data_IF_233796630260
#
_entry.id   IF_233796630260
#
_cell.length_a   1.000
_cell.length_b   1.000
_cell.length_c   1.000
_cell.angle_alpha   90.00
_cell.angle_beta   90.00
_cell.angle_gamma   90.00
#
_symmetry.space_group_name_H-M   'P 1'
#
loop_
_entity.id
_entity.type
_entity.pdbx_description
1 polymer ?
2 non-polymer ?
3 non-polymer ?
4 water ?
#
# COMPACT_ATOMS: atom_id res chain seq x y z
N UNK A 1 -9.25 -16.75 2.07
CA UNK A 1 -10.37 -15.81 1.99
C UNK A 1 -10.29 -14.95 0.74
N UNK A 2 -11.41 -14.37 0.34
CA UNK A 2 -11.41 -13.28 -0.62
C UNK A 2 -11.74 -11.98 0.09
N UNK A 3 -10.79 -11.05 0.08
CA UNK A 3 -10.92 -9.80 0.83
C UNK A 3 -11.29 -8.67 -0.12
N UNK A 4 -12.48 -8.12 0.09
CA UNK A 4 -13.00 -6.96 -0.63
C UNK A 4 -12.13 -5.73 -0.35
N UNK A 5 -12.18 -4.75 -1.24
CA UNK A 5 -11.45 -3.51 -1.00
C UNK A 5 -12.36 -2.30 -0.89
N UNK A 6 -13.65 -2.55 -0.61
CA UNK A 6 -14.56 -1.46 -0.26
C UNK A 6 -14.12 -0.73 1.00
N UNK A 7 -13.60 -1.50 1.96
CA UNK A 7 -13.05 -0.95 3.21
C UNK A 7 -11.55 -1.28 3.28
N UNK A 8 -10.82 -0.58 4.13
CA UNK A 8 -9.43 -0.95 4.41
C UNK A 8 -9.32 -2.42 4.79
N UNK A 9 -8.36 -3.14 4.19
CA UNK A 9 -8.21 -4.58 4.48
C UNK A 9 -7.43 -4.82 5.76
N UNK A 10 -8.12 -4.71 6.89
CA UNK A 10 -7.49 -4.89 8.19
C UNK A 10 -7.61 -6.33 8.63
N UNK A 11 -6.55 -6.82 9.26
CA UNK A 11 -6.55 -8.16 9.85
C UNK A 11 -5.89 -8.13 11.22
N UNK A 12 -6.11 -9.19 11.98
CA UNK A 12 -5.42 -9.39 13.23
C UNK A 12 -4.18 -10.24 13.03
N UNK A 13 -3.07 -9.75 13.54
CA UNK A 13 -1.83 -10.50 13.54
C UNK A 13 -1.43 -10.87 14.96
N UNK A 14 -0.74 -12.01 15.07
CA UNK A 14 -0.04 -12.38 16.30
C UNK A 14 1.48 -12.29 16.14
N UNK A 15 2.09 -11.45 16.96
CA UNK A 15 3.52 -11.21 16.87
C UNK A 15 4.10 -10.88 18.23
N UNK A 16 5.21 -11.53 18.57
CA UNK A 16 5.89 -11.32 19.84
C UNK A 16 4.97 -11.47 21.03
N UNK A 17 4.02 -12.40 20.94
CA UNK A 17 3.08 -12.65 22.03
C UNK A 17 1.86 -11.74 22.02
N UNK A 18 1.86 -10.76 21.12
CA UNK A 18 0.84 -9.70 21.14
C UNK A 18 -0.13 -9.86 19.98
N UNK A 19 -1.38 -9.47 20.19
CA UNK A 19 -2.32 -9.30 19.09
C UNK A 19 -2.33 -7.87 18.61
N UNK A 20 -2.34 -7.68 17.30
CA UNK A 20 -2.40 -6.35 16.74
C UNK A 20 -3.23 -6.31 15.48
N UNK A 21 -3.77 -5.14 15.20
CA UNK A 21 -4.48 -4.89 13.95
C UNK A 21 -3.51 -4.30 12.94
N UNK A 22 -3.56 -4.79 11.71
CA UNK A 22 -2.70 -4.28 10.66
C UNK A 22 -3.38 -4.30 9.30
N UNK A 23 -2.84 -3.48 8.40
CA UNK A 23 -3.40 -3.28 7.07
C UNK A 23 -2.66 -4.17 6.09
N UNK A 24 -3.38 -4.95 5.29
CA UNK A 24 -2.73 -5.71 4.21
C UNK A 24 -2.39 -4.80 3.05
N UNK A 25 -1.10 -4.56 2.83
CA UNK A 25 -0.66 -3.42 2.04
C UNK A 25 0.26 -3.80 0.90
N UNK A 26 -0.31 -3.99 -0.28
CA UNK A 26 0.48 -4.43 -1.42
C UNK A 26 1.46 -3.37 -1.90
N UNK A 27 1.26 -2.14 -1.48
CA UNK A 27 2.18 -1.06 -1.86
C UNK A 27 3.37 -0.92 -0.94
N UNK A 28 3.42 -1.72 0.13
CA UNK A 28 4.56 -1.72 1.05
C UNK A 28 5.49 -2.90 0.76
N UNK A 29 6.77 -2.62 0.54
CA UNK A 29 7.73 -3.71 0.33
C UNK A 29 7.86 -4.50 1.62
N UNK A 30 7.85 -3.75 2.73
CA UNK A 30 8.21 -4.29 4.04
C UNK A 30 7.04 -4.14 5.01
N UNK A 31 7.01 -5.02 6.01
CA UNK A 31 6.09 -4.91 7.13
C UNK A 31 6.59 -3.92 8.16
N UNK A 32 5.77 -2.93 8.50
CA UNK A 32 6.15 -1.86 9.41
C UNK A 32 5.13 -1.72 10.54
N UNK A 33 5.61 -1.86 11.77
CA UNK A 33 4.73 -1.83 12.94
C UNK A 33 5.10 -0.69 13.87
N UNK A 34 4.09 -0.17 14.58
CA UNK A 34 4.34 0.83 15.61
C UNK A 34 5.26 0.30 16.69
N UNK A 35 5.77 1.20 17.53
CA UNK A 35 6.75 0.82 18.54
C UNK A 35 6.30 -0.37 19.37
N UNK A 36 7.20 -1.34 19.48
CA UNK A 36 6.97 -2.57 20.22
C UNK A 36 8.32 -3.20 20.48
N UNK A 37 8.35 -4.17 21.39
CA UNK A 37 9.58 -4.89 21.69
C UNK A 37 9.60 -6.18 20.86
N UNK A 38 10.76 -6.51 20.30
CA UNK A 38 10.98 -7.81 19.67
C UNK A 38 12.34 -8.36 20.10
N UNK A 39 12.48 -9.70 20.12
CA UNK A 39 13.74 -10.28 20.55
C UNK A 39 14.77 -10.37 19.42
N UNK A 40 16.04 -10.51 19.77
CA UNK A 40 17.09 -10.76 18.80
C UNK A 40 17.76 -9.49 18.30
N UNK A 41 18.68 -9.67 17.35
CA UNK A 41 19.45 -8.58 16.77
C UNK A 41 18.52 -7.66 15.99
N UNK A 42 18.98 -6.43 15.80
CA UNK A 42 18.34 -5.50 14.87
C UNK A 42 19.36 -4.51 14.33
N UNK A 43 19.02 -3.87 13.21
CA UNK A 43 19.84 -2.79 12.68
C UNK A 43 18.96 -1.63 12.25
N UNK A 44 19.49 -0.41 12.33
CA UNK A 44 18.71 0.77 11.95
C UNK A 44 18.56 0.87 10.44
N UNK A 45 17.43 1.41 10.01
CA UNK A 45 17.07 1.52 8.59
C UNK A 45 16.24 2.79 8.43
N UNK A 46 16.31 3.41 7.25
CA UNK A 46 15.36 4.47 6.90
C UNK A 46 14.43 3.94 5.83
N UNK A 47 13.13 4.12 6.03
CA UNK A 47 12.15 3.78 5.00
C UNK A 47 11.30 4.99 4.68
N UNK A 48 10.95 5.11 3.40
CA UNK A 48 10.28 6.29 2.90
C UNK A 48 8.95 5.93 2.29
N UNK A 49 7.99 6.82 2.46
CA UNK A 49 6.75 6.75 1.70
C UNK A 49 6.29 8.15 1.42
N UNK A 50 4.98 8.33 1.28
CA UNK A 50 4.45 9.66 1.04
C UNK A 50 4.75 10.48 2.29
N UNK A 51 5.33 11.64 2.08
CA UNK A 51 5.68 12.52 3.19
C UNK A 51 7.11 12.40 3.67
N UNK A 52 7.84 11.41 3.19
CA UNK A 52 9.28 11.33 3.45
C UNK A 52 9.64 10.11 4.27
N UNK A 53 10.75 10.17 4.99
CA UNK A 53 11.32 8.98 5.61
C UNK A 53 11.10 8.95 7.12
N UNK A 54 11.12 7.74 7.68
CA UNK A 54 11.25 7.55 9.13
C UNK A 54 12.37 6.55 9.40
N UNK A 55 12.97 6.66 10.58
CA UNK A 55 13.95 5.69 11.05
C UNK A 55 13.23 4.55 11.75
N UNK A 56 13.64 3.32 11.43
CA UNK A 56 13.06 2.14 12.04
C UNK A 56 14.16 1.18 12.47
N UNK A 57 13.80 0.25 13.34
CA UNK A 57 14.65 -0.88 13.65
C UNK A 57 14.23 -2.09 12.84
N UNK A 58 15.19 -2.73 12.19
CA UNK A 58 14.91 -3.88 11.36
C UNK A 58 15.23 -5.17 12.09
N UNK A 59 14.20 -5.96 12.37
CA UNK A 59 14.38 -7.30 12.97
C UNK A 59 14.14 -8.37 11.91
N UNK A 60 15.06 -9.33 11.84
CA UNK A 60 14.94 -10.40 10.86
C UNK A 60 14.45 -11.71 11.49
N UNK A 61 13.81 -12.55 10.68
CA UNK A 61 13.41 -13.89 11.10
C UNK A 61 12.46 -13.88 12.29
N UNK A 62 11.46 -12.99 12.23
CA UNK A 62 10.42 -12.92 13.25
C UNK A 62 9.21 -13.75 12.85
N UNK A 63 8.77 -14.66 13.72
CA UNK A 63 7.55 -15.41 13.49
C UNK A 63 6.31 -14.52 13.62
N UNK A 64 5.37 -14.69 12.69
CA UNK A 64 4.13 -13.96 12.74
C UNK A 64 3.02 -14.86 12.25
N UNK A 65 1.84 -14.69 12.82
CA UNK A 65 0.66 -15.39 12.34
C UNK A 65 -0.37 -14.40 11.85
N UNK A 66 -0.80 -14.58 10.61
CA UNK A 66 -1.75 -13.69 9.96
C UNK A 66 -2.92 -14.53 9.42
N UNK A 67 -4.09 -14.36 10.02
CA UNK A 67 -5.29 -15.08 9.58
C UNK A 67 -5.13 -16.60 9.70
N UNK A 68 -4.46 -17.03 10.76
CA UNK A 68 -4.22 -18.45 10.99
C UNK A 68 -3.01 -18.97 10.22
N UNK A 69 -2.45 -18.11 9.38
CA UNK A 69 -1.31 -18.49 8.55
C UNK A 69 -0.01 -18.07 9.23
N UNK A 70 0.82 -19.06 9.55
CA UNK A 70 2.17 -18.80 10.04
C UNK A 70 3.14 -18.39 8.94
N UNK A 71 4.01 -17.45 9.28
CA UNK A 71 5.09 -17.06 8.39
C UNK A 71 6.22 -16.48 9.20
N UNK A 72 7.36 -16.32 8.54
CA UNK A 72 8.52 -15.72 9.18
C UNK A 72 9.13 -14.70 8.24
N UNK A 73 9.56 -13.58 8.79
CA UNK A 73 10.23 -12.59 7.98
C UNK A 73 10.68 -11.38 8.75
N UNK A 74 11.04 -10.35 8.00
CA UNK A 74 11.61 -9.15 8.58
C UNK A 74 10.49 -8.21 8.99
N UNK A 75 10.60 -7.67 10.20
CA UNK A 75 9.65 -6.68 10.70
C UNK A 75 10.38 -5.39 11.05
N UNK A 76 9.90 -4.29 10.48
CA UNK A 76 10.44 -2.96 10.78
C UNK A 76 9.59 -2.33 11.88
N UNK A 77 10.24 -1.76 12.89
CA UNK A 77 9.54 -1.18 14.02
C UNK A 77 9.93 0.29 14.18
N UNK A 78 8.94 1.16 14.20
CA UNK A 78 9.19 2.58 14.43
C UNK A 78 7.93 3.40 14.28
N UNK A 79 8.08 4.71 14.06
CA UNK A 79 6.93 5.61 14.24
C UNK A 79 6.11 5.71 12.96
N UNK A 80 5.60 4.56 12.49
CA UNK A 80 4.60 4.55 11.44
C UNK A 80 3.23 4.95 11.98
N UNK A 81 2.44 5.69 11.20
CA UNK A 81 1.12 6.07 11.70
C UNK A 81 0.14 4.90 11.77
N UNK A 82 0.44 3.84 11.05
CA UNK A 82 -0.38 2.63 11.12
C UNK A 82 0.38 1.37 10.74
N UNK A 83 0.00 0.28 11.38
CA UNK A 83 0.67 -1.00 11.17
C UNK A 83 0.34 -1.53 9.78
N UNK A 84 1.37 -1.81 9.00
CA UNK A 84 1.16 -2.39 7.69
C UNK A 84 1.87 -3.72 7.53
N UNK A 85 1.18 -4.67 6.90
CA UNK A 85 1.79 -5.91 6.46
C UNK A 85 2.20 -5.77 4.99
N UNK A 86 3.50 -5.84 4.75
CA UNK A 86 4.05 -5.65 3.41
C UNK A 86 4.25 -6.94 2.65
N UNK A 87 4.72 -6.80 1.42
CA UNK A 87 4.84 -7.95 0.52
C UNK A 87 5.72 -9.03 1.09
N UNK A 88 6.74 -8.65 1.86
CA UNK A 88 7.67 -9.65 2.39
C UNK A 88 6.98 -10.73 3.21
N UNK A 89 5.81 -10.40 3.77
CA UNK A 89 5.00 -11.39 4.49
C UNK A 89 3.75 -11.84 3.74
N UNK A 90 3.18 -10.96 2.93
CA UNK A 90 2.04 -11.34 2.09
C UNK A 90 2.36 -12.51 1.16
N UNK A 91 3.60 -12.58 0.67
CA UNK A 91 3.94 -13.66 -0.24
C UNK A 91 3.83 -15.00 0.49
N UNK A 92 4.23 -15.00 1.74
CA UNK A 92 4.39 -16.24 2.49
C UNK A 92 3.06 -16.89 2.78
N UNK A 93 2.00 -16.09 2.82
CA UNK A 93 0.67 -16.61 3.09
C UNK A 93 -0.12 -16.81 1.79
N UNK A 94 0.56 -16.59 0.66
CA UNK A 94 -0.01 -16.92 -0.63
C UNK A 94 -1.02 -15.89 -1.08
N UNK A 95 -0.78 -14.64 -0.69
CA UNK A 95 -1.70 -13.56 -1.02
C UNK A 95 -1.46 -13.02 -2.43
N UNK A 96 -2.54 -12.92 -3.21
CA UNK A 96 -2.48 -12.37 -4.56
C UNK A 96 -3.55 -11.30 -4.74
N UNK A 97 -3.30 -10.38 -5.67
CA UNK A 97 -4.32 -9.51 -6.23
C UNK A 97 -4.99 -10.19 -7.40
N UNK A 98 -6.31 -10.01 -7.51
CA UNK A 98 -7.08 -10.64 -8.58
C UNK A 98 -8.10 -9.67 -9.13
N UNK A 99 -8.18 -9.59 -10.44
CA UNK A 99 -9.24 -8.83 -11.11
C UNK A 99 -9.40 -9.28 -12.55
N UNK B 1 -6.42 -10.72 -14.25
CA UNK B 1 -5.18 -11.45 -13.97
C UNK B 1 -5.02 -11.73 -12.48
N UNK B 2 -4.14 -12.67 -12.15
CA UNK B 2 -3.72 -12.89 -10.78
C UNK B 2 -2.28 -12.45 -10.61
N UNK B 3 -2.08 -11.50 -9.71
CA UNK B 3 -0.77 -10.87 -9.54
C UNK B 3 -0.19 -11.25 -8.18
N UNK B 4 0.92 -11.96 -8.19
CA UNK B 4 1.61 -12.32 -6.96
C UNK B 4 2.47 -11.14 -6.51
N UNK B 5 3.08 -11.28 -5.34
CA UNK B 5 3.65 -10.12 -4.65
C UNK B 5 5.13 -10.28 -4.35
N UNK B 6 5.78 -11.16 -5.11
CA UNK B 6 7.21 -11.33 -4.97
C UNK B 6 7.97 -10.12 -5.47
N UNK B 7 7.42 -9.46 -6.48
CA UNK B 7 7.90 -8.16 -6.92
C UNK B 7 6.81 -7.12 -6.67
N UNK B 8 7.16 -5.85 -6.74
CA UNK B 8 6.15 -4.79 -6.71
C UNK B 8 5.08 -4.98 -7.77
N UNK B 9 3.80 -4.76 -7.41
CA UNK B 9 2.73 -4.97 -8.39
C UNK B 9 2.52 -3.74 -9.27
N UNK B 10 3.51 -3.51 -10.12
CA UNK B 10 3.52 -2.39 -11.02
C UNK B 10 2.75 -2.74 -12.27
N UNK B 11 1.84 -1.86 -12.66
CA UNK B 11 1.08 -2.04 -13.87
C UNK B 11 1.14 -0.77 -14.71
N UNK B 12 0.77 -0.88 -15.98
CA UNK B 12 0.70 0.28 -16.84
C UNK B 12 -0.70 0.84 -16.77
N UNK B 13 -0.77 2.16 -16.55
CA UNK B 13 -2.04 2.88 -16.60
C UNK B 13 -2.03 3.85 -17.76
N UNK B 14 -3.22 4.24 -18.19
CA UNK B 14 -3.35 5.30 -19.19
C UNK B 14 -4.24 6.42 -18.71
N UNK B 15 -3.71 7.64 -18.74
CA UNK B 15 -4.41 8.81 -18.25
C UNK B 15 -4.03 10.03 -19.08
N UNK B 16 -5.05 10.74 -19.56
CA UNK B 16 -4.81 11.83 -20.50
C UNK B 16 -4.05 11.41 -21.74
N UNK B 17 -4.30 10.19 -22.21
CA UNK B 17 -3.70 9.71 -23.45
C UNK B 17 -2.28 9.20 -23.32
N UNK B 18 -1.75 9.22 -22.09
CA UNK B 18 -0.36 8.85 -21.87
C UNK B 18 -0.24 7.64 -20.96
N UNK B 19 0.72 6.77 -21.26
CA UNK B 19 1.01 5.63 -20.41
C UNK B 19 1.95 6.01 -19.26
N UNK B 20 1.64 5.48 -18.08
CA UNK B 20 2.52 5.62 -16.92
C UNK B 20 2.59 4.28 -16.21
N UNK B 21 3.58 4.12 -15.34
CA UNK B 21 3.64 2.96 -14.47
C UNK B 21 3.10 3.34 -13.10
N UNK B 22 2.36 2.44 -12.46
CA UNK B 22 1.82 2.71 -11.15
C UNK B 22 1.73 1.44 -10.34
N UNK B 23 1.70 1.63 -9.03
CA UNK B 23 1.70 0.54 -8.08
C UNK B 23 0.27 0.26 -7.64
N UNK B 24 -0.17 -0.98 -7.75
CA UNK B 24 -1.46 -1.38 -7.16
C UNK B 24 -1.33 -1.53 -5.65
N UNK B 25 -2.01 -0.64 -4.93
CA UNK B 25 -1.69 -0.40 -3.53
C UNK B 25 -2.94 -0.50 -2.65
N UNK B 26 -3.12 -1.66 -2.03
CA UNK B 26 -4.32 -1.88 -1.21
C UNK B 26 -4.26 -1.08 0.09
N UNK B 27 -3.08 -0.56 0.45
CA UNK B 27 -2.92 0.23 1.66
C UNK B 27 -3.22 1.71 1.45
N UNK B 28 -3.54 2.08 0.22
CA UNK B 28 -3.85 3.46 -0.12
C UNK B 28 -5.35 3.63 -0.31
N UNK B 29 -5.96 4.55 0.43
CA UNK B 29 -7.40 4.77 0.24
C UNK B 29 -7.62 5.36 -1.15
N UNK B 30 -6.72 6.28 -1.50
CA UNK B 30 -6.85 7.12 -2.67
C UNK B 30 -5.72 6.88 -3.67
N UNK B 31 -5.94 7.36 -4.89
CA UNK B 31 -4.98 7.24 -6.00
C UNK B 31 -4.20 8.55 -6.11
N UNK B 32 -2.89 8.44 -6.06
CA UNK B 32 -2.01 9.61 -6.05
C UNK B 32 -0.94 9.47 -7.11
N UNK B 33 -0.90 10.43 -8.04
CA UNK B 33 0.07 10.43 -9.12
C UNK B 33 1.07 11.57 -8.98
N UNK B 34 2.27 11.33 -9.51
CA UNK B 34 3.30 12.35 -9.63
C UNK B 34 2.83 13.52 -10.47
N UNK B 35 3.46 14.67 -10.27
CA UNK B 35 3.06 15.88 -10.98
C UNK B 35 2.75 15.61 -12.45
N UNK B 36 1.63 16.18 -12.90
CA UNK B 36 1.16 16.02 -14.28
C UNK B 36 0.07 17.06 -14.49
N UNK B 37 -0.39 17.20 -15.73
CA UNK B 37 -1.49 18.11 -16.04
C UNK B 37 -2.78 17.34 -16.20
N UNK B 38 -3.85 17.84 -15.60
CA UNK B 38 -5.19 17.32 -15.81
C UNK B 38 -6.16 18.48 -16.04
N UNK B 39 -7.34 18.17 -16.61
CA UNK B 39 -8.27 19.24 -16.98
C UNK B 39 -9.19 19.64 -15.84
N UNK B 40 -9.76 20.84 -15.93
CA UNK B 40 -10.85 21.22 -15.06
C UNK B 40 -10.34 21.94 -13.82
N UNK B 41 -11.21 22.04 -12.83
CA UNK B 41 -10.82 22.64 -11.56
C UNK B 41 -10.38 21.56 -10.61
N UNK B 42 -9.54 21.94 -9.66
CA UNK B 42 -9.14 21.03 -8.61
C UNK B 42 -9.45 21.59 -7.24
N UNK B 43 -9.52 20.68 -6.27
CA UNK B 43 -9.80 21.04 -4.88
C UNK B 43 -8.62 20.60 -4.04
N UNK B 44 -8.44 21.21 -2.87
CA UNK B 44 -7.30 20.87 -2.02
C UNK B 44 -7.55 19.59 -1.22
N UNK B 45 -6.47 18.85 -0.98
CA UNK B 45 -6.52 17.72 -0.07
C UNK B 45 -5.15 17.54 0.57
N UNK B 46 -5.15 17.18 1.84
CA UNK B 46 -3.93 16.76 2.53
C UNK B 46 -4.00 15.27 2.75
N UNK B 47 -2.96 14.56 2.29
CA UNK B 47 -2.91 13.13 2.52
C UNK B 47 -1.67 12.75 3.30
N UNK B 48 -1.82 11.77 4.16
CA UNK B 48 -0.75 11.38 5.06
C UNK B 48 -0.25 9.99 4.73
N UNK B 49 1.05 9.81 4.88
CA UNK B 49 1.64 8.51 4.70
C UNK B 49 2.62 8.21 5.80
N UNK B 50 3.61 7.40 5.48
CA UNK B 50 4.59 6.98 6.46
C UNK B 50 5.39 8.14 7.05
N UNK B 51 5.75 9.09 6.21
CA UNK B 51 6.69 10.15 6.62
C UNK B 51 6.01 11.47 6.98
N UNK B 52 4.68 11.48 6.92
CA UNK B 52 3.95 12.70 7.20
C UNK B 52 2.94 13.00 6.13
N UNK B 53 2.62 14.28 5.98
CA UNK B 53 1.56 14.71 5.09
C UNK B 53 2.12 15.43 3.85
N UNK B 54 1.40 15.33 2.75
CA UNK B 54 1.63 16.23 1.62
C UNK B 54 0.34 16.86 1.14
N UNK B 55 0.47 18.02 0.52
CA UNK B 55 -0.65 18.66 -0.16
C UNK B 55 -0.74 18.18 -1.59
N UNK B 56 -1.95 17.87 -2.04
CA UNK B 56 -2.14 17.39 -3.40
C UNK B 56 -3.27 18.19 -4.04
N UNK B 57 -3.38 18.08 -5.35
CA UNK B 57 -4.54 18.61 -6.07
C UNK B 57 -5.50 17.47 -6.36
N UNK B 58 -6.77 17.65 -6.00
CA UNK B 58 -7.79 16.65 -6.24
C UNK B 58 -8.60 16.94 -7.49
N UNK B 59 -8.54 16.01 -8.45
CA UNK B 59 -9.36 16.08 -9.66
C UNK B 59 -10.40 14.97 -9.62
N UNK B 60 -11.65 15.33 -9.89
CA UNK B 60 -12.73 14.36 -9.88
C UNK B 60 -13.14 13.90 -11.28
N UNK B 61 -13.64 12.66 -11.35
CA UNK B 61 -14.31 12.14 -12.54
C UNK B 61 -13.34 12.08 -13.72
N UNK B 62 -12.12 11.68 -13.43
CA UNK B 62 -11.09 11.56 -14.46
C UNK B 62 -11.09 10.13 -15.03
N UNK B 63 -11.16 10.00 -16.38
CA UNK B 63 -10.96 8.68 -16.97
C UNK B 63 -9.53 8.18 -16.82
N UNK B 64 -9.41 6.92 -16.42
CA UNK B 64 -8.10 6.29 -16.26
C UNK B 64 -8.22 4.80 -16.53
N UNK B 65 -7.32 4.27 -17.35
CA UNK B 65 -7.27 2.83 -17.66
C UNK B 65 -6.18 2.19 -16.82
N UNK B 66 -6.50 1.09 -16.14
CA UNK B 66 -5.57 0.40 -15.27
C UNK B 66 -5.44 -1.05 -15.69
N UNK B 67 -4.29 -1.41 -16.27
CA UNK B 67 -4.13 -2.74 -16.84
C UNK B 67 -5.20 -3.04 -17.88
N UNK B 68 -5.58 -2.02 -18.65
CA UNK B 68 -6.62 -2.18 -19.65
C UNK B 68 -8.05 -2.08 -19.15
N UNK B 69 -8.22 -2.03 -17.83
CA UNK B 69 -9.56 -1.93 -17.23
C UNK B 69 -9.97 -0.46 -17.05
N UNK B 70 -11.15 -0.11 -17.54
CA UNK B 70 -11.57 1.27 -17.57
C UNK B 70 -12.17 1.72 -16.24
N UNK B 71 -11.71 2.86 -15.75
CA UNK B 71 -12.26 3.47 -14.56
C UNK B 71 -12.45 4.96 -14.81
N UNK B 72 -13.29 5.59 -13.99
CA UNK B 72 -13.46 7.04 -14.01
C UNK B 72 -13.66 7.48 -12.58
N UNK B 73 -12.71 8.25 -12.06
CA UNK B 73 -12.84 8.64 -10.67
C UNK B 73 -11.80 9.66 -10.25
N UNK B 74 -11.59 9.71 -8.94
CA UNK B 74 -10.83 10.78 -8.33
C UNK B 74 -9.35 10.49 -8.37
N UNK B 75 -8.58 11.44 -8.89
CA UNK B 75 -7.15 11.31 -8.97
C UNK B 75 -6.52 12.48 -8.23
N UNK B 76 -5.59 12.19 -7.32
CA UNK B 76 -4.83 13.20 -6.58
C UNK B 76 -3.46 13.36 -7.22
N UNK B 77 -3.03 14.60 -7.41
CA UNK B 77 -1.74 14.86 -8.07
C UNK B 77 -0.85 15.62 -7.10
N UNK B 78 0.35 15.11 -6.85
CA UNK B 78 1.29 15.83 -5.97
C UNK B 78 2.61 15.13 -5.87
N UNK B 79 3.41 15.54 -4.88
CA UNK B 79 4.80 15.09 -4.79
C UNK B 79 4.90 13.75 -4.07
N UNK B 80 4.21 12.74 -4.63
CA UNK B 80 4.38 11.37 -4.17
C UNK B 80 5.66 10.77 -4.73
N UNK B 81 6.26 9.84 -3.99
CA UNK B 81 7.47 9.18 -4.50
C UNK B 81 7.21 8.28 -5.70
N UNK B 82 6.00 7.72 -5.76
CA UNK B 82 5.63 6.82 -6.84
C UNK B 82 4.14 6.93 -7.10
N UNK B 83 3.74 6.71 -8.35
CA UNK B 83 2.33 6.63 -8.69
C UNK B 83 1.71 5.46 -7.96
N UNK B 84 0.60 5.71 -7.28
CA UNK B 84 -0.10 4.64 -6.56
C UNK B 84 -1.59 4.63 -6.91
N UNK B 85 -2.09 3.44 -7.25
CA UNK B 85 -3.51 3.22 -7.50
C UNK B 85 -4.13 2.69 -6.22
N UNK B 86 -4.96 3.51 -5.60
CA UNK B 86 -5.59 3.17 -4.33
C UNK B 86 -6.95 2.52 -4.45
N UNK B 87 -7.59 2.29 -3.31
CA UNK B 87 -8.80 1.48 -3.30
C UNK B 87 -9.98 2.11 -4.05
N UNK B 88 -10.00 3.44 -4.13
CA UNK B 88 -11.05 4.11 -4.88
C UNK B 88 -11.16 3.60 -6.32
N UNK B 89 -10.02 3.35 -6.95
CA UNK B 89 -10.04 2.77 -8.30
C UNK B 89 -9.89 1.26 -8.35
N UNK B 90 -9.21 0.66 -7.36
CA UNK B 90 -9.13 -0.81 -7.32
C UNK B 90 -10.51 -1.46 -7.21
N UNK B 91 -11.43 -0.78 -6.54
CA UNK B 91 -12.80 -1.29 -6.47
C UNK B 91 -13.53 -1.17 -7.81
N UNK B 92 -13.19 -0.13 -8.57
CA UNK B 92 -13.84 0.05 -9.86
C UNK B 92 -13.46 -1.03 -10.86
N UNK B 93 -12.25 -1.57 -10.74
CA UNK B 93 -11.79 -2.62 -11.65
C UNK B 93 -11.98 -4.02 -11.08
N UNK B 94 -12.67 -4.10 -9.95
CA UNK B 94 -13.07 -5.40 -9.40
C UNK B 94 -11.96 -6.15 -8.68
N UNK B 95 -11.00 -5.42 -8.14
CA UNK B 95 -9.84 -6.05 -7.54
C UNK B 95 -10.15 -6.57 -6.14
N UNK B 96 -9.67 -7.78 -5.83
CA UNK B 96 -9.71 -8.31 -4.48
C UNK B 96 -8.33 -8.82 -4.09
N UNK B 97 -8.13 -8.97 -2.79
CA UNK B 97 -7.06 -9.81 -2.24
C UNK B 97 -7.53 -11.21 -1.93
N UNK B 98 -6.68 -12.17 -2.24
CA UNK B 98 -7.03 -13.58 -2.12
C UNK B 98 -5.88 -14.39 -1.55
N UNK B 99 -6.16 -15.18 -0.53
CA UNK B 99 -5.19 -16.18 -0.09
C UNK B 99 -5.88 -17.37 0.56
X LIG C 1 11.64 -10.89 4.93
X LIG D 1 10.01 6.60 -0.60
X LIG D 1 -5.43 8.87 1.17
X LIG D 1 1.80 3.83 5.08
X LIG D 1 0.17 2.46 3.77
X LIG D 1 10.20 4.89 -2.70
X LIG D 1 4.99 3.63 2.26
X LIG D 1 1.21 7.03 2.27
X LIG D 1 1.43 6.23 -0.08
X LIG D 1 1.26 1.48 0.15
X LIG D 1 6.56 5.15 -2.05
X LIG D 1 5.65 5.90 -1.30
X LIG D 1 6.20 3.90 -2.52
X LIG D 1 4.43 5.35 -0.96
X LIG D 1 4.98 3.35 -2.15
X LIG D 1 -3.00 8.15 1.46
X LIG D 1 -2.90 7.14 -0.73
X LIG D 1 -1.72 7.65 1.74
X LIG D 1 -1.61 6.69 -0.47
X LIG D 1 9.63 2.91 -1.44
X LIG D 1 7.71 1.15 -0.44
X LIG D 1 7.05 0.68 3.44
X LIG D 1 2.86 3.53 -1.02
X LIG D 1 1.34 4.37 2.70
X LIG D 1 0.38 3.71 0.62
X LIG D 1 9.82 5.14 -0.47
X LIG D 1 3.91 2.32 0.78
X LIG D 1 -4.85 8.31 -0.02
X LIG D 1 9.63 2.54 -0.06
X LIG D 1 7.93 -0.07 0.30
X LIG D 1 7.60 -0.37 2.60
X LIG D 1 5.98 1.70 1.57
X LIG D 1 9.93 4.41 -1.60
X LIG D 1 4.97 2.62 1.55
X LIG D 1 4.10 4.07 -1.36
X LIG D 1 -3.58 7.88 0.23
X LIG D 1 -1.02 6.95 0.76
X LIG D 1 0.72 3.87 3.99
X LIG D 1 1.48 2.68 0.89
X LIG D 1 2.83 3.28 0.49
X LIG D 1 8.30 2.27 0.40
X LIG D 1 7.02 1.89 2.53
X LIG D 1 0.31 4.69 1.70
X LIG D 1 8.47 0.23 1.61
X LIG D 1 8.36 1.73 1.81
X LIG D 1 0.55 6.24 1.16
X LIG E 1 3.41 -18.09 -5.09
X LIG F 1 -13.24 7.80 -7.02
#
# INVERSE_FOLDING_TARGET
>A
PQITLWQRPLVTIKIGGQLKEALLDTGADDTVLEEMSLPGRWKPKMIGGIGGFIKVRQYDQIPIEICGHKAIGTVLVGPTPTNVIGRNLLTQIGCTLNF
>B
PQITLWQRPLVTIKIGGQLKEALLDTGADDTVLEEMSLPGRWKPKMIGGIGGFIKVRQYDQIPIEICGHKAIGTVLVGPTPTNVIGRNLLTQIGCTLNF
>C hetero
1 CL CL
>D hetero
1 VXL CAA CAB CAC CAD OAE OAF OAG OAH OAI CAL CAM CAN CAO CAP CAQ CAR CAS CAT CAU CAV CAW CAX CAY CAZ NBA NBB OBC OBD OBE OBF OBG CBH CBI CBJ CBK CBL CBM CBN CBO CBP CBQ NBR CBS CBT SBU
>E hetero
1 CL CL
>F hetero
1 CL CL
#
